data_IF_894333659903
#
_entry.id   IF_894333659903
#
_cell.length_a   1.000
_cell.length_b   1.000
_cell.length_c   1.000
_cell.angle_alpha   90.00
_cell.angle_beta   90.00
_cell.angle_gamma   90.00
#
_symmetry.space_group_name_H-M   'P 1'
#
loop_
_entity.id
_entity.type
_entity.pdbx_description
1 polymer ?
#
# COMPACT_ATOMS: atom_id res chain seq x y z
N UNK A 1 -3.85 -0.36 -23.16
CA UNK A 1 -4.29 -1.10 -22.22
C UNK A 1 -3.81 -2.82 -22.34
N UNK A 2 -3.05 -2.70 -21.45
CA UNK A 2 -2.06 -3.84 -21.72
C UNK A 2 -3.12 -5.27 -21.30
N UNK A 3 -3.66 -6.37 -21.46
CA UNK A 3 -4.02 -7.65 -21.16
C UNK A 3 -4.03 -7.67 -19.48
N UNK A 4 -2.58 -7.45 -18.83
CA UNK A 4 -2.55 -7.32 -17.77
C UNK A 4 -3.11 -6.13 -16.60
N UNK A 5 -3.07 -4.98 -17.01
CA UNK A 5 -3.83 -3.77 -16.64
C UNK A 5 -5.30 -4.16 -16.50
N UNK A 6 -5.93 -4.67 -17.53
CA UNK A 6 -7.57 -4.80 -17.82
C UNK A 6 -7.95 -5.90 -16.73
N UNK A 7 -6.94 -7.05 -16.67
CA UNK A 7 -7.41 -8.51 -15.43
C UNK A 7 -6.45 -8.09 -14.35
N UNK A 8 -6.19 -6.86 -13.79
CA UNK A 8 -5.16 -6.38 -12.67
C UNK A 8 -6.55 -7.24 -11.62
N UNK A 9 -7.17 -6.90 -11.00
CA UNK A 9 -8.15 -7.49 -10.16
C UNK A 9 -8.26 -9.34 -9.81
N UNK A 10 -8.13 -9.75 -11.33
CA UNK A 10 -8.34 -11.40 -11.07
C UNK A 10 -6.62 -11.93 -10.76
N UNK A 11 -5.69 -11.22 -11.12
CA UNK A 11 -4.26 -11.44 -10.80
C UNK A 11 -4.17 -10.81 -9.31
N UNK A 12 -4.13 -9.88 -8.51
CA UNK A 12 -4.26 -9.69 -7.22
C UNK A 12 -5.28 -11.02 -6.88
N UNK A 13 -6.10 -11.17 -6.96
CA UNK A 13 -7.11 -12.18 -6.31
C UNK A 13 -6.50 -13.51 -6.50
N UNK A 14 -6.05 -14.02 -7.80
CA UNK A 14 -4.75 -15.03 -7.58
C UNK A 14 -3.90 -14.98 -6.65
N UNK A 15 -2.67 -14.37 -7.00
CA UNK A 15 -2.20 -13.66 -5.82
C UNK A 15 -2.18 -13.80 -4.41
N UNK A 16 -3.22 -13.38 -4.10
CA UNK A 16 -3.74 -13.71 -2.86
C UNK A 16 -3.87 -15.29 -2.01
N UNK A 17 -4.54 -15.76 -3.00
CA UNK A 17 -5.17 -17.53 -3.02
C UNK A 17 -3.60 -18.31 -3.00
N UNK A 18 -2.40 -17.78 -4.04
CA UNK A 18 -1.19 -18.79 -4.20
C UNK A 18 -0.89 -18.20 -2.78
N UNK A 19 -0.59 -16.72 -2.26
CA UNK A 19 -0.14 -16.39 -1.35
C UNK A 19 -0.16 -17.45 -0.07
N UNK A 20 -1.40 -17.31 0.35
CA UNK A 20 -2.40 -17.77 1.40
C UNK A 20 -1.84 -19.19 1.71
N UNK A 21 -2.44 -20.13 0.51
CA UNK A 21 -2.05 -21.46 0.43
C UNK A 21 -0.62 -22.00 0.71
N UNK A 22 0.26 -21.18 -0.36
CA UNK A 22 1.89 -21.34 0.29
C UNK A 22 2.49 -20.67 1.89
N UNK A 23 1.23 -19.96 1.93
CA UNK A 23 1.52 -19.62 3.50
C UNK A 23 1.31 -20.84 4.59
N UNK A 24 0.13 -21.37 4.41
CA UNK A 24 -0.18 -22.44 5.04
C UNK A 24 0.62 -23.90 4.85
N UNK A 25 1.18 -24.09 3.60
CA UNK A 25 2.36 -24.81 3.36
C UNK A 25 3.66 -25.25 3.37
N UNK A 26 3.91 -24.02 3.60
CA UNK A 26 5.24 -23.85 3.87
C UNK A 26 5.45 -22.80 5.02
N UNK A 27 4.99 -22.75 6.39
CA UNK A 27 4.80 -21.93 7.47
C UNK A 27 6.09 -21.75 8.47
N UNK A 28 7.18 -22.29 7.82
CA UNK A 28 8.76 -21.95 8.53
C UNK A 28 9.02 -20.87 7.84
N UNK A 29 9.08 -20.97 6.18
CA UNK A 29 9.62 -19.98 5.45
C UNK A 29 9.13 -18.98 5.62
N UNK A 30 7.57 -18.34 5.68
CA UNK A 30 6.64 -17.42 5.96
C UNK A 30 7.38 -16.90 7.65
N UNK A 31 7.32 -17.62 8.05
CA UNK A 31 7.86 -17.06 9.37
C UNK A 31 9.22 -16.95 9.77
N UNK A 32 10.28 -17.06 9.03
CA UNK A 32 11.69 -16.65 8.84
C UNK A 32 11.90 -14.83 7.85
N UNK A 33 10.77 -15.01 7.17
CA UNK A 33 10.48 -13.64 6.64
C UNK A 33 10.05 -12.50 7.18
N UNK A 34 8.88 -13.30 7.62
CA UNK A 34 7.96 -12.85 9.01
C UNK A 34 9.03 -11.66 10.05
N UNK A 35 10.02 -13.04 10.95
CA UNK A 35 10.74 -12.46 11.79
C UNK A 35 12.30 -11.70 11.15
N UNK A 36 12.18 -11.55 10.06
CA UNK A 36 13.41 -10.82 9.30
C UNK A 36 12.84 -8.87 9.62
N UNK A 37 12.53 -8.56 11.18
CA UNK A 37 11.90 -7.69 11.57
C UNK A 37 13.01 -6.85 12.08
N UNK A 38 12.90 -5.70 12.26
CA UNK A 38 13.78 -4.40 13.11
C UNK A 38 12.76 -3.85 13.67
N UNK A 39 12.83 -3.44 14.94
CA UNK A 39 11.55 -2.22 15.51
C UNK A 39 10.13 -3.16 15.64
N UNK A 40 9.88 -4.04 15.19
CA UNK A 40 8.81 -4.11 14.72
C UNK A 40 8.45 -4.17 13.06
N UNK A 41 9.38 -3.84 12.69
CA UNK A 41 8.94 -2.81 11.03
C UNK A 41 9.78 -4.43 9.99
N UNK A 42 8.81 -5.13 9.45
CA UNK A 42 9.32 -5.85 8.87
C UNK A 42 10.25 -5.91 7.59
N UNK A 43 11.44 -6.36 7.52
CA UNK A 43 12.12 -5.52 6.41
C UNK A 43 11.74 -5.73 5.08
N UNK A 44 11.63 -7.13 4.67
CA UNK A 44 11.07 -7.49 2.95
C UNK A 44 9.76 -6.43 2.76
N UNK A 45 8.57 -6.65 3.39
CA UNK A 45 7.83 -5.79 3.20
C UNK A 45 7.55 -4.57 3.24
N UNK A 46 9.01 -3.74 3.90
CA UNK A 46 9.19 -2.70 3.84
C UNK A 46 10.21 -2.38 2.38
N UNK A 47 11.06 -2.69 2.22
CA UNK A 47 11.21 -2.55 0.87
C UNK A 47 10.42 -2.58 -0.14
N UNK A 48 9.60 -3.69 0.15
CA UNK A 48 8.38 -3.38 -1.18
C UNK A 48 7.48 -2.15 -1.44
N UNK A 49 6.94 -1.67 -0.33
CA UNK A 49 6.42 -0.60 -0.08
C UNK A 49 6.86 0.63 -0.86
N UNK A 50 8.41 0.72 -0.68
CA UNK A 50 9.28 2.08 -1.06
C UNK A 50 9.56 1.53 -2.15
N UNK A 51 9.94 0.25 -3.03
CA UNK A 51 9.94 -0.05 -4.19
C UNK A 51 8.71 0.77 -4.91
N UNK A 52 7.09 0.90 -4.34
CA UNK A 52 6.00 1.09 -4.54
C UNK A 52 5.82 2.92 -4.69
N UNK A 53 6.68 3.51 -3.53
CA UNK A 53 6.41 4.93 -3.28
C UNK A 53 7.42 5.67 -4.37
N UNK A 54 8.74 4.79 -4.43
CA UNK A 54 9.50 5.58 -4.98
C UNK A 54 9.31 6.34 -6.74
N UNK A 55 8.51 5.32 -7.24
CA UNK A 55 8.22 5.65 -8.67
C UNK A 55 7.14 6.88 -8.65
N UNK A 56 6.08 6.61 -7.71
CA UNK A 56 4.63 7.87 -7.42
C UNK A 56 5.53 9.06 -7.20
N UNK A 57 6.21 9.40 -6.12
CA UNK A 57 7.29 10.56 -5.67
C UNK A 57 7.90 11.59 -6.69
N UNK A 58 8.57 10.61 -7.83
CA UNK A 58 9.31 11.11 -9.15
C UNK A 58 8.22 11.37 -9.66
N UNK A 59 6.92 11.15 -9.74
CA UNK A 59 6.08 12.02 -11.01
C UNK A 59 5.07 13.05 -10.25
N UNK A 60 5.42 13.48 -9.08
CA UNK A 60 5.10 14.77 -8.45
C UNK A 60 5.52 16.11 -9.25
N UNK A 61 4.79 17.10 -9.68
CA UNK A 61 4.97 18.40 -10.13
C UNK A 61 4.72 19.14 -8.31
N UNK A 62 6.32 19.81 -8.54
CA UNK A 62 6.50 20.22 -7.12
C UNK A 62 5.47 22.09 -7.55
N UNK A 63 5.64 22.18 -8.92
CA UNK A 63 4.67 23.29 -9.22
C UNK A 63 3.25 23.51 -9.12
N UNK A 64 2.43 22.04 -9.27
CA UNK A 64 0.76 21.61 -8.71
C UNK A 64 0.73 22.10 -7.19
N UNK A 65 2.09 21.55 -6.69
CA UNK A 65 2.05 21.46 -4.95
C UNK A 65 2.26 23.08 -4.34
N UNK A 66 2.22 24.11 -5.19
CA UNK A 66 2.06 25.55 -4.96
C UNK A 66 0.48 25.92 -4.84
N UNK A 67 -0.12 25.01 -5.86
CA UNK A 67 -1.42 25.29 -6.40
C UNK A 67 -2.89 24.43 -5.11
N UNK A 68 -2.23 23.79 -4.33
CA UNK A 68 -3.00 22.82 -3.38
C UNK A 68 -3.53 23.62 -2.48
N UNK A 69 -3.25 25.01 -2.51
CA UNK A 69 -4.01 25.88 -1.38
C UNK A 69 -5.73 26.08 -1.94
N UNK A 70 -5.62 26.42 -2.86
CA UNK A 70 -7.12 26.50 -3.53
C UNK A 70 -7.99 25.73 -3.22
N UNK A 71 -7.40 24.60 -3.44
CA UNK A 71 -8.80 23.24 -3.14
C UNK A 71 -8.91 23.16 -1.51
N UNK A 72 -8.31 23.90 -0.63
CA UNK A 72 -8.08 23.53 0.88
C UNK A 72 -9.58 22.84 1.23
N UNK A 73 -10.70 23.05 0.51
CA UNK A 73 -11.97 22.49 1.23
C UNK A 73 -12.17 21.05 0.78
N UNK A 74 -11.91 21.16 -0.35
CA UNK A 74 -11.64 19.08 -1.18
C UNK A 74 -10.62 18.34 -0.04
N UNK A 75 -9.54 19.23 -0.19
CA UNK A 75 -8.16 18.63 0.66
C UNK A 75 -8.73 18.57 2.06
N UNK A 76 -8.87 19.03 2.78
CA UNK A 76 -9.59 19.17 4.00
C UNK A 76 -10.74 17.94 4.29
N UNK A 77 -11.80 18.04 3.70
CA UNK A 77 -12.65 16.83 3.65
C UNK A 77 -11.49 15.39 3.47
N UNK A 78 -10.70 15.03 2.98
CA UNK A 78 -10.45 13.99 2.27
C UNK A 78 -9.61 13.54 3.61
N UNK A 79 -9.02 14.71 4.08
CA UNK A 79 -8.06 14.50 4.89
C UNK A 79 -8.52 14.33 6.44
N UNK A 80 -9.48 14.98 6.43
CA UNK A 80 -10.43 14.14 7.59
C UNK A 80 -10.83 12.92 7.74
N UNK A 81 -11.59 12.58 6.36
CA UNK A 81 -11.88 10.92 5.92
C UNK A 81 -11.13 10.26 6.75
N UNK A 82 -9.72 10.36 5.48
CA UNK A 82 -9.00 9.72 5.79
C UNK A 82 -7.94 9.37 6.83
N UNK A 83 -7.64 10.42 7.64
CA UNK A 83 -6.82 10.30 8.82
C UNK A 83 -8.03 10.60 9.99
N UNK A 84 -8.73 11.21 10.05
CA UNK A 84 -9.37 11.13 11.46
C UNK A 84 -10.62 9.74 11.10
N UNK A 85 -11.26 9.85 10.03
CA UNK A 85 -12.05 8.89 10.17
C UNK A 85 -12.26 7.45 9.85
N UNK A 86 -10.99 6.66 8.98
CA UNK A 86 -10.87 5.68 8.55
C UNK A 86 -9.70 4.86 9.41
N UNK A 87 -9.12 5.43 10.39
CA UNK A 87 -8.55 4.83 11.60
C UNK A 87 -9.14 4.26 12.70
N UNK A 88 -10.67 5.00 12.92
CA UNK A 88 -11.44 4.77 14.22
C UNK A 88 -12.42 4.00 13.71
N UNK A 89 -13.04 4.32 12.59
CA UNK A 89 -13.87 2.75 11.49
C UNK A 89 -13.08 1.53 11.26
N UNK A 90 -11.98 1.42 11.14
CA UNK A 90 -11.32 0.41 11.22
C UNK A 90 -11.00 -0.69 12.33
N UNK A 91 -11.27 0.10 13.46
CA UNK A 91 -11.06 0.02 14.79
C UNK A 91 -12.03 -0.87 15.20
N UNK A 92 -13.55 -0.39 14.80
CA UNK A 92 -14.94 -0.61 15.83
C UNK A 92 -15.13 -2.10 14.80
#
# INVERSE_FOLDING_TARGET
MSTFERYLTIWVFLCIIVGVTFGHFMPGIFQIIGATEVAKVNIPVAILIWLMIIPMLLKIDFRSLAQVGTFWRGIGVTLIINWAVKPFSMAA
#
